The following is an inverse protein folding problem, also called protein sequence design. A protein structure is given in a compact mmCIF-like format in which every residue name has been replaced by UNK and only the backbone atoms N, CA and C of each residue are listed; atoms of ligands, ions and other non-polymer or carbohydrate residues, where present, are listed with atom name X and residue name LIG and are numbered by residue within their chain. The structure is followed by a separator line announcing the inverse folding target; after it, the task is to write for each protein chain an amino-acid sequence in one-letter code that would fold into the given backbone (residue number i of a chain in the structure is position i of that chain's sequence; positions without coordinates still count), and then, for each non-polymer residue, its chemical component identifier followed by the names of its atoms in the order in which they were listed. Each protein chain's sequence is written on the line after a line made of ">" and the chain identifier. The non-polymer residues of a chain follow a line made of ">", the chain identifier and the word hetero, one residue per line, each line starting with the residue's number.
data_IF_248837679472
#
_entry.id   IF_248837679472
#
_cell.length_a   1.000
_cell.length_b   1.000
_cell.length_c   1.000
_cell.angle_alpha   90.00
_cell.angle_beta   90.00
_cell.angle_gamma   90.00
#
_symmetry.space_group_name_H-M   'P 1'
#
loop_
_entity.id
_entity.type
_entity.pdbx_description
1 polymer ?
#
# COMPACT_ATOMS: atom_id res chain seq x y z
N UNK A 1 34.16 29.11 -7.85
CA UNK A 1 32.99 29.63 -7.77
C UNK A 1 31.67 28.20 -7.52
N UNK A 2 31.43 27.39 -6.49
CA UNK A 2 31.29 26.57 -7.09
C UNK A 2 29.25 26.90 -6.62
N UNK A 3 28.57 26.71 -7.94
CA UNK A 3 27.29 26.57 -7.98
C UNK A 3 26.47 25.54 -7.96
N UNK A 4 26.90 24.66 -7.44
CA UNK A 4 25.80 22.80 -7.14
C UNK A 4 25.34 22.57 -5.35
N UNK A 5 24.95 23.75 -5.08
CA UNK A 5 24.42 24.05 -3.74
C UNK A 5 23.19 24.21 -3.15
N UNK A 6 22.34 24.57 -4.22
CA UNK A 6 21.03 24.68 -4.11
C UNK A 6 20.38 24.06 -4.56
N UNK A 7 19.89 22.71 -4.69
CA UNK A 7 19.59 21.65 -4.56
C UNK A 7 18.42 21.77 -2.95
N UNK A 8 17.21 21.87 -3.13
CA UNK A 8 16.47 22.27 -1.60
C UNK A 8 16.44 21.03 -1.44
N UNK A 9 17.13 20.77 -0.49
CA UNK A 9 16.25 19.85 0.79
C UNK A 9 15.34 20.06 1.22
N UNK A 10 13.95 19.63 0.08
CA UNK A 10 12.39 19.06 0.36
C UNK A 10 12.95 17.78 1.43
N UNK A 11 12.35 18.39 2.52
CA UNK A 11 12.23 17.85 3.66
C UNK A 11 11.35 16.54 3.64
N UNK A 12 12.43 15.36 3.76
CA UNK A 12 12.01 13.80 3.09
C UNK A 12 11.07 13.70 3.96
N UNK A 13 9.59 13.21 3.42
CA UNK A 13 8.86 12.36 4.68
C UNK A 13 8.83 11.41 4.79
N UNK A 14 8.25 10.96 5.97
CA UNK A 14 8.88 10.12 7.08
C UNK A 14 8.01 8.52 6.50
N UNK A 15 7.08 8.51 5.61
CA UNK A 15 6.16 7.69 4.67
C UNK A 15 6.74 7.46 3.66
N UNK A 16 6.52 6.29 2.90
CA UNK A 16 6.10 5.95 1.16
C UNK A 16 5.19 5.23 1.01
N UNK A 17 4.36 5.41 0.17
CA UNK A 17 2.98 4.54 0.07
C UNK A 17 3.29 4.05 -1.36
N UNK A 18 3.66 2.79 -1.48
CA UNK A 18 4.16 1.88 -2.60
C UNK A 18 2.75 1.50 -2.98
N UNK A 19 2.65 1.69 -4.45
CA UNK A 19 1.49 1.22 -5.48
C UNK A 19 1.92 0.08 -6.41
N UNK A 20 1.92 -1.27 -6.25
CA UNK A 20 2.25 -1.79 -7.86
C UNK A 20 0.81 -1.24 -8.43
N UNK A 21 1.55 -1.46 -9.87
CA UNK A 21 0.31 -1.89 -10.82
C UNK A 21 0.49 -2.31 -11.76
N UNK A 22 0.00 -2.97 -12.56
CA UNK A 22 -0.05 -3.97 -14.13
C UNK A 22 -1.38 -3.73 -14.52
N UNK A 23 -1.04 -3.02 -16.19
CA UNK A 23 -2.56 -2.61 -16.45
C UNK A 23 -3.70 -2.20 -16.22
N UNK A 24 -3.63 -1.20 -15.07
CA UNK A 24 -4.44 -0.07 -14.35
C UNK A 24 -4.71 1.28 -15.03
N UNK A 25 -4.29 1.43 -15.99
CA UNK A 25 -4.94 2.91 -16.53
C UNK A 25 -6.08 3.54 -16.18
N UNK A 26 -6.91 2.86 -16.00
CA UNK A 26 -8.18 3.13 -15.56
C UNK A 26 -8.53 3.38 -14.11
N UNK A 27 -7.77 2.67 -13.12
CA UNK A 27 -7.74 2.82 -12.27
C UNK A 27 -7.06 4.05 -10.99
N UNK A 28 -5.59 4.08 -11.86
CA UNK A 28 -4.55 4.32 -11.29
C UNK A 28 -4.76 6.25 -11.48
N UNK A 29 -5.38 6.28 -12.12
CA UNK A 29 -5.68 8.36 -12.25
C UNK A 29 -6.25 8.76 -10.88
N UNK A 30 -7.68 7.74 -10.91
CA UNK A 30 -8.77 8.58 -9.67
C UNK A 30 -8.03 7.96 -8.45
N UNK A 31 -6.85 6.73 -8.67
CA UNK A 31 -6.34 6.96 -7.07
C UNK A 31 -5.42 7.82 -6.77
N UNK A 32 -4.33 7.94 -7.25
CA UNK A 32 -3.58 9.44 -7.57
C UNK A 32 -4.40 10.63 -7.53
N UNK A 33 -4.97 11.05 -7.56
CA UNK A 33 -6.05 12.07 -7.24
C UNK A 33 -6.66 12.39 -5.82
N UNK A 34 -6.96 11.06 -5.49
CA UNK A 34 -7.24 11.41 -3.86
C UNK A 34 -5.87 10.89 -3.50
N UNK A 35 -4.51 10.52 -3.79
CA UNK A 35 -3.28 10.96 -3.04
C UNK A 35 -2.89 11.93 -3.27
N UNK A 36 -3.42 12.68 -4.16
CA UNK A 36 -2.58 13.82 -4.40
C UNK A 36 -3.42 14.97 -3.34
N UNK A 37 -3.98 14.88 -2.36
CA UNK A 37 -4.68 15.87 -1.62
C UNK A 37 -3.72 16.09 -0.12
N UNK A 38 -3.57 16.92 0.40
CA UNK A 38 -3.08 17.82 1.30
C UNK A 38 -2.86 16.82 2.52
N UNK A 39 -3.70 16.92 2.88
CA UNK A 39 -3.90 15.39 4.22
C UNK A 39 -3.25 14.36 3.95
N UNK A 40 -2.90 13.77 2.57
CA UNK A 40 -1.91 12.70 2.45
C UNK A 40 -0.33 13.39 1.94
N UNK A 41 -0.39 13.73 1.30
CA UNK A 41 0.61 14.65 0.46
C UNK A 41 1.76 15.57 2.02
N UNK A 42 0.96 16.03 2.88
CA UNK A 42 2.02 16.51 4.09
C UNK A 42 3.03 15.29 4.63
N UNK A 43 2.31 14.43 4.64
CA UNK A 43 3.15 13.50 5.78
C UNK A 43 3.89 11.97 4.59
N UNK A 44 2.86 11.55 3.50
CA UNK A 44 3.60 10.55 2.24
C UNK A 44 4.16 11.19 1.12
N UNK A 45 5.04 10.29 0.87
CA UNK A 45 5.25 10.36 -0.74
C UNK A 45 4.90 9.29 -1.00
N UNK A 46 4.14 9.25 -3.08
CA UNK A 46 4.04 7.94 -3.58
C UNK A 46 5.00 7.38 -4.80
N UNK A 47 5.03 5.78 -4.46
CA UNK A 47 5.53 5.14 -5.39
C UNK A 47 4.68 4.49 -6.07
N UNK A 48 4.97 4.69 -7.24
CA UNK A 48 4.25 3.49 -8.04
C UNK A 48 5.24 2.37 -8.86
N UNK A 49 5.58 1.12 -8.69
CA UNK A 49 6.30 0.42 -8.94
C UNK A 49 5.51 -0.38 -10.30
N UNK A 50 5.31 -0.08 -11.33
CA UNK A 50 5.03 -0.34 -12.88
C UNK A 50 5.63 -1.57 -13.16
N UNK A 51 4.82 -2.98 -13.26
CA UNK A 51 5.27 -4.32 -13.50
C UNK A 51 5.19 -4.49 -14.74
N UNK A 52 6.15 -3.44 -15.79
CA UNK A 52 5.74 -3.44 -17.31
C UNK A 52 4.46 -3.76 -17.63
N UNK A 53 3.46 -2.94 -17.60
CA UNK A 53 2.63 -2.29 -18.15
C UNK A 53 2.35 -2.32 -19.31
N UNK A 54 1.20 -3.21 -20.60
CA UNK A 54 1.54 -2.74 -21.58
C UNK A 54 0.35 -1.46 -22.75
N UNK A 55 -0.72 -1.01 -21.14
CA UNK A 55 -1.47 0.09 -21.61
C UNK A 55 -0.55 1.02 -21.10
N UNK A 56 -2.00 2.34 -21.41
CA UNK A 56 -1.13 3.92 -20.50
C UNK A 56 -1.14 3.70 -19.22
N UNK A 57 -0.97 3.18 -18.07
CA UNK A 57 -0.70 3.30 -16.76
C UNK A 57 0.76 4.13 -16.52
N UNK A 58 1.71 3.50 -17.26
CA UNK A 58 2.95 4.32 -16.87
C UNK A 58 3.23 5.15 -17.05
N UNK A 59 2.54 5.65 -18.63
CA UNK A 59 2.32 7.69 -19.26
C UNK A 59 1.64 8.30 -18.39
N UNK A 60 0.53 7.77 -18.01
CA UNK A 60 -0.30 8.77 -17.38
C UNK A 60 0.08 8.53 -15.69
N UNK A 61 1.04 8.04 -14.70
CA UNK A 61 1.41 7.93 -13.52
C UNK A 61 2.67 9.25 -13.89
N UNK A 62 3.32 8.80 -15.17
CA UNK A 62 4.80 9.95 -15.40
C UNK A 62 3.93 11.47 -15.65
N UNK A 63 2.98 11.45 -16.28
CA UNK A 63 2.49 12.61 -16.38
C UNK A 63 2.12 13.76 -14.92
N UNK A 64 1.76 12.34 -13.89
CA UNK A 64 1.40 13.62 -12.71
C UNK A 64 2.77 13.94 -11.65
N UNK A 65 3.92 13.41 -12.16
CA UNK A 65 5.25 14.21 -11.69
C UNK A 65 5.42 13.13 -10.32
N UNK A 66 4.58 11.86 -10.44
CA UNK A 66 5.33 11.20 -9.12
C UNK A 66 6.38 10.41 -9.50
N UNK A 67 7.06 9.70 -8.35
CA UNK A 67 7.97 8.64 -8.88
C UNK A 67 7.56 7.29 -9.29
N UNK A 68 8.13 6.75 -10.37
CA UNK A 68 7.88 5.52 -10.85
C UNK A 68 9.14 4.29 -11.59
N UNK A 69 9.08 3.72 -10.70
CA UNK A 69 9.70 3.02 -11.05
C UNK A 69 9.14 1.28 -12.08
N UNK A 70 9.69 1.07 -13.22
CA UNK A 70 9.52 0.80 -14.65
C UNK A 70 9.99 -0.82 -14.78
N UNK A 71 9.52 -2.25 -14.48
CA UNK A 71 9.96 -3.11 -14.43
C UNK A 71 10.23 -3.32 -15.96
N UNK A 72 11.59 -4.10 -16.61
CA UNK A 72 12.04 -4.50 -18.10
C UNK A 72 10.74 -5.67 -18.73
N UNK A 73 10.05 -6.40 -17.31
CA UNK A 73 9.42 -7.76 -17.56
C UNK A 73 8.25 -7.89 -16.51
N UNK A 74 7.65 -8.15 -16.47
CA UNK A 74 6.41 -8.56 -15.50
C UNK A 74 6.46 -9.79 -14.81
N UNK A 75 7.04 -9.27 -13.70
CA UNK A 75 7.79 -9.88 -12.73
C UNK A 75 6.80 -10.39 -11.08
N UNK A 76 5.44 -9.98 -11.86
CA UNK A 76 4.63 -10.60 -10.43
C UNK A 76 4.48 -8.85 -9.13
N UNK A 77 3.16 -9.86 -8.51
CA UNK A 77 2.83 -7.78 -7.90
C UNK A 77 3.53 -8.48 -6.59
N UNK A 78 4.03 -9.45 -5.87
CA UNK A 78 5.40 -9.65 -4.89
C UNK A 78 6.59 -9.34 -5.65
N UNK A 79 6.96 -9.18 -6.37
CA UNK A 79 8.31 -8.70 -6.62
C UNK A 79 8.30 -7.36 -7.01
N UNK A 80 7.19 -6.31 -7.17
CA UNK A 80 6.92 -5.06 -7.43
C UNK A 80 6.77 -4.37 -5.99
N UNK A 81 6.51 -5.04 -4.47
CA UNK A 81 6.73 -4.53 -3.20
C UNK A 81 7.35 -4.98 -3.37
N UNK A 82 8.22 -6.41 -3.17
CA UNK A 82 9.97 -5.97 -2.40
C UNK A 82 10.95 -5.05 -3.48
N UNK A 83 10.45 -4.48 -4.63
CA UNK A 83 11.51 -3.32 -5.22
C UNK A 83 11.34 -2.13 -4.75
N UNK A 84 9.47 -2.24 -4.27
CA UNK A 84 9.26 -0.97 -3.36
C UNK A 84 9.93 -0.71 -2.03
N UNK A 85 9.79 -1.48 -1.27
CA UNK A 85 10.42 -1.64 -0.15
C UNK A 85 12.36 -1.67 0.03
N UNK A 86 12.92 -2.09 -1.57
CA UNK A 86 13.87 -2.17 -1.47
C UNK A 86 14.21 -0.28 -1.91
N UNK A 87 13.25 -0.07 -2.64
CA UNK A 87 13.56 1.48 -3.17
C UNK A 87 13.35 2.65 -1.56
N UNK A 88 12.30 1.99 -0.65
CA UNK A 88 11.71 2.26 0.71
C UNK A 88 14.01 2.72 1.26
N UNK A 89 14.13 1.56 1.59
CA UNK A 89 15.14 1.64 2.73
C UNK A 89 16.48 2.50 1.82
N UNK A 90 16.53 2.43 1.02
CA UNK A 90 17.56 2.96 0.20
C UNK A 90 17.54 4.03 0.40
N UNK A 91 16.19 4.96 0.33
CA UNK A 91 15.89 6.16 0.37
C UNK A 91 16.12 7.08 2.04
N UNK A 92 15.39 5.84 2.75
CA UNK A 92 15.52 5.96 3.99
C UNK A 92 14.25 6.24 4.71
N UNK A 93 13.28 5.96 3.91
CA UNK A 93 11.65 6.35 4.69
C UNK A 93 11.68 5.44 5.84
N UNK A 94 11.21 5.92 6.86
CA UNK A 94 11.00 5.11 8.18
C UNK A 94 9.37 4.52 8.17
N UNK A 95 8.63 4.43 7.33
CA UNK A 95 7.53 3.94 7.46
C UNK A 95 7.09 3.58 5.65
N UNK A 96 5.69 2.17 5.60
CA UNK A 96 5.90 2.22 4.12
C UNK A 96 4.32 1.88 4.45
N UNK A 97 3.64 2.40 3.67
CA UNK A 97 2.23 2.23 3.18
C UNK A 97 2.16 0.90 1.95
N UNK A 98 1.89 -0.05 2.33
CA UNK A 98 1.45 -0.91 0.84
C UNK A 98 -0.36 -0.57 0.37
N UNK A 99 -0.59 -0.48 -0.93
CA UNK A 99 -1.66 0.26 -1.24
C UNK A 99 -1.43 -0.26 -2.70
N UNK A 100 -2.74 -1.47 -2.80
CA UNK A 100 -3.21 -1.76 -4.24
C UNK A 100 -3.90 -0.53 -5.12
N UNK A 101 -3.50 -0.85 -6.58
CA UNK A 101 -4.16 0.68 -7.72
C UNK A 101 -5.65 -0.15 -8.29
N UNK A 102 -6.08 -0.84 -7.55
CA UNK A 102 -7.51 -1.55 -7.92
C UNK A 102 -8.61 -0.38 -7.38
N UNK A 103 -8.48 0.20 -6.80
CA UNK A 103 -9.24 1.33 -6.09
C UNK A 103 -9.92 0.74 -5.18
N UNK A 104 -9.76 -0.64 -4.67
CA UNK A 104 -10.93 -0.54 -3.51
C UNK A 104 -10.15 -0.41 -2.12
N UNK A 105 -9.42 0.10 -1.95
CA UNK A 105 -8.37 0.67 -0.54
C UNK A 105 -9.17 2.47 -0.70
N UNK A 106 -9.64 2.36 0.57
CA UNK A 106 -10.38 3.85 0.91
C UNK A 106 -9.36 4.87 1.56
N UNK A 107 -8.78 5.74 0.61
CA UNK A 107 -7.44 6.64 1.01
C UNK A 107 -8.08 7.44 1.97
N UNK A 108 -9.11 7.37 3.17
CA UNK A 108 -9.32 7.72 3.76
C UNK A 108 -9.08 7.48 5.17
N UNK A 109 -8.52 5.99 5.05
CA UNK A 109 -7.88 5.08 6.17
C UNK A 109 -6.52 5.03 6.53
N UNK A 110 -6.08 5.90 5.34
CA UNK A 110 -4.53 5.95 5.85
C UNK A 110 -4.16 7.00 6.30
N UNK A 111 -4.64 8.11 6.96
CA UNK A 111 -4.46 9.01 8.45
C UNK A 111 -4.72 8.03 9.18
N UNK A 112 -5.39 7.19 9.33
CA UNK A 112 -5.91 6.44 10.59
C UNK A 112 -4.75 5.47 10.77
N UNK A 113 -4.02 4.94 9.58
CA UNK A 113 -2.98 3.91 10.08
C UNK A 113 -1.97 4.91 10.52
N UNK A 114 -1.56 5.76 9.65
CA UNK A 114 -0.29 6.77 9.81
C UNK A 114 -0.63 7.06 11.62
N UNK A 115 -1.54 7.33 11.79
CA UNK A 115 -1.97 8.00 13.40
C UNK A 115 -1.47 6.48 14.05
N UNK A 116 -1.92 5.36 13.86
CA UNK A 116 -1.62 3.84 14.48
C UNK A 116 0.02 3.61 14.55
N UNK A 117 0.24 3.98 13.26
CA UNK A 117 1.83 3.87 13.58
C UNK A 117 2.60 4.40 14.50
N UNK A 118 2.38 5.66 14.83
CA UNK A 118 2.73 6.41 15.45
C UNK A 118 2.17 5.87 17.19
N UNK A 119 1.58 5.41 17.64
CA UNK A 119 0.54 5.20 18.78
C UNK A 119 1.66 3.79 19.43
N UNK A 120 2.51 4.85 20.54
CA UNK A 120 2.86 3.44 21.61
C UNK A 120 2.28 2.62 22.06
N UNK A 121 2.32 1.62 22.47
CA UNK A 121 1.92 0.44 23.24
C UNK A 121 2.10 1.14 25.00
N UNK A 122 1.54 0.25 25.89
CA UNK A 122 1.98 0.63 27.62
C UNK A 122 3.20 0.51 27.54
N UNK A 123 4.12 0.01 26.96
CA UNK A 123 5.48 -0.25 27.20
C UNK A 123 6.39 0.95 26.52
N UNK A 124 5.83 1.95 25.64
CA UNK A 124 6.55 2.82 25.34
C UNK A 124 6.94 2.47 23.80
N UNK A 125 6.67 1.49 23.23
CA UNK A 125 6.73 1.27 21.73
C UNK A 125 5.97 1.39 20.78
N UNK A 126 6.85 1.59 19.68
CA UNK A 126 6.06 1.55 18.27
C UNK A 126 5.65 0.71 17.79
N UNK A 127 4.46 0.52 17.10
CA UNK A 127 3.82 -0.83 16.45
C UNK A 127 5.08 -1.31 15.36
N UNK A 128 5.21 -2.17 15.01
CA UNK A 128 6.53 -3.09 13.53
C UNK A 128 5.54 -3.01 12.38
N UNK A 129 4.23 -3.39 12.71
CA UNK A 129 3.48 -3.24 11.67
C UNK A 129 1.97 -3.26 11.82
N UNK A 130 1.15 -2.44 11.20
CA UNK A 130 -0.64 -1.96 11.11
C UNK A 130 -1.13 -2.38 10.40
N UNK A 131 -2.04 -3.65 10.27
CA UNK A 131 -2.91 -3.91 9.16
C UNK A 131 -3.96 -2.85 9.36
N UNK A 132 -4.80 -2.86 8.17
CA UNK A 132 -6.00 -2.19 8.00
C UNK A 132 -7.08 -3.49 7.55
N UNK A 133 -8.26 -3.51 8.49
CA UNK A 133 -9.15 -4.82 8.21
C UNK A 133 -9.91 -4.18 7.71
N UNK A 134 -11.10 -4.70 6.72
CA UNK A 134 -12.76 -4.63 6.38
C UNK A 134 -13.19 -4.86 7.56
N UNK A 135 -12.84 -5.68 8.24
CA UNK A 135 -13.63 -6.88 9.20
C UNK A 135 -14.11 -6.44 10.83
N UNK A 136 -13.65 -4.32 10.76
CA UNK A 136 -13.31 -3.98 12.23
C UNK A 136 -14.81 -3.31 12.41
N UNK A 137 -14.85 -3.46 13.73
CA UNK A 137 -16.65 -2.98 13.96
C UNK A 137 -16.38 -1.77 13.87
N UNK A 138 -17.62 -1.42 12.87
CA UNK A 138 -17.28 0.62 12.71
C UNK A 138 -16.69 0.78 11.72
N UNK A 139 -16.03 -0.54 10.29
CA UNK A 139 -16.02 -0.34 9.02
C UNK A 139 -17.06 -0.36 8.43
N UNK A 140 -17.43 1.14 7.23
CA UNK A 140 -18.08 0.93 6.52
C UNK A 140 -18.85 -0.42 5.86
N UNK A 141 -19.73 -1.05 5.53
CA UNK A 141 -20.67 -1.66 4.86
C UNK A 141 -19.82 -2.40 3.89
N UNK A 142 -18.70 -3.30 4.28
CA UNK A 142 -18.62 -4.14 3.38
C UNK A 142 -20.07 -5.99 3.41
N UNK A 143 -20.91 -5.67 2.67
CA UNK A 143 -21.77 -6.71 3.06
C UNK A 143 -20.85 -7.79 2.05
N UNK A 144 -20.57 -9.20 2.77
CA UNK A 144 -19.85 -10.18 2.16
C UNK A 144 -21.22 -10.94 1.89
N UNK A 145 -21.14 -11.06 0.36
CA UNK A 145 -22.48 -12.07 -0.05
C UNK A 145 -22.74 -13.66 0.48
N UNK A 146 -23.16 -13.84 0.77
CA UNK A 146 -24.08 -15.40 1.90
C UNK A 146 -22.88 -16.45 0.91
N UNK A 147 -23.03 -16.07 -0.35
CA UNK A 147 -21.96 -17.35 -0.84
C UNK A 147 -20.69 -17.19 -0.58
N UNK A 148 -20.13 -16.10 -0.61
CA UNK A 148 -19.06 -15.72 0.04
C UNK A 148 -18.63 -16.57 1.29
N UNK A 149 -19.54 -15.68 2.39
CA UNK A 149 -19.48 -16.80 3.43
C UNK A 149 -19.50 -18.07 3.72
N UNK A 150 -20.40 -18.99 2.83
CA UNK A 150 -19.92 -20.03 2.99
C UNK A 150 -18.47 -20.84 1.91
N UNK A 151 -18.24 -20.08 1.34
CA UNK A 151 -17.02 -20.07 0.51
C UNK A 151 -15.82 -20.63 1.60
N UNK A 152 -15.78 -19.10 2.75
CA UNK A 152 -14.94 -19.10 3.83
C UNK A 152 -15.18 -19.73 4.50
N UNK A 153 -16.01 -21.00 4.94
CA UNK A 153 -16.45 -21.76 6.05
C UNK A 153 -15.87 -22.67 5.38
N UNK A 154 -16.08 -23.04 4.47
CA UNK A 154 -15.28 -24.39 3.49
C UNK A 154 -13.93 -24.08 3.51
N UNK A 155 -13.51 -23.36 3.04
CA UNK A 155 -12.00 -22.82 2.80
C UNK A 155 -11.41 -23.35 4.32
N UNK A 156 -11.97 -22.54 5.36
CA UNK A 156 -11.32 -22.56 6.64
C UNK A 156 -11.52 -24.52 7.00
N UNK A 157 -12.34 -24.80 6.59
CA UNK A 157 -12.57 -26.40 6.96
C UNK A 157 -11.51 -27.48 6.26
N UNK A 158 -11.01 -26.68 5.56
CA UNK A 158 -9.97 -27.61 4.61
C UNK A 158 -9.01 -27.21 4.68
N UNK A 159 -8.51 -26.30 4.98
CA UNK A 159 -6.72 -25.85 6.07
C UNK A 159 -7.13 -26.24 7.26
N UNK A 160 -8.01 -26.35 7.70
CA UNK A 160 -8.14 -27.07 9.16
C UNK A 160 -7.98 -28.70 9.23
N UNK A 161 -8.43 -29.27 8.19
CA UNK A 161 -7.95 -30.86 7.98
C UNK A 161 -6.65 -30.78 7.75
N UNK A 162 -6.20 -29.91 6.58
CA UNK A 162 -5.18 -30.16 6.31
C UNK A 162 -3.74 -29.49 6.76
N UNK A 163 -4.08 -28.58 7.99
CA UNK A 163 -2.86 -28.19 8.37
C UNK A 163 -2.87 -28.31 9.97
N UNK A 164 -4.08 -28.96 10.60
CA UNK A 164 -4.48 -29.06 11.99
C UNK A 164 -4.47 -27.82 13.12
N UNK A 165 -3.84 -26.34 12.25
CA UNK A 165 -3.85 -25.39 12.49
C UNK A 165 -5.50 -24.56 12.81
N UNK A 166 -6.04 -23.59 13.65
CA UNK A 166 -7.14 -22.59 13.59
C UNK A 166 -6.74 -21.75 12.85
N UNK A 167 -7.05 -21.48 11.21
CA UNK A 167 -7.04 -20.03 10.60
C UNK A 167 -7.99 -19.04 11.20
N UNK A 168 -7.70 -17.68 11.93
CA UNK A 168 -8.99 -17.28 12.75
C UNK A 168 -9.75 -16.29 11.36
N UNK A 169 -8.39 -15.43 10.22
CA UNK A 169 -8.81 -14.84 9.23
C UNK A 169 -7.53 -14.84 8.54
N UNK A 170 -7.40 -14.24 7.39
CA UNK A 170 -6.24 -13.95 6.46
C UNK A 170 -5.61 -12.85 6.96
N UNK A 171 -6.37 -11.99 7.67
CA UNK A 171 -5.96 -10.62 8.37
C UNK A 171 -5.06 -10.66 9.91
N UNK A 172 -4.90 -11.56 9.63
CA UNK A 172 -4.17 -12.41 11.33
C UNK A 172 -2.99 -13.53 10.64
N UNK A 173 -2.03 -12.69 10.09
CA UNK A 173 -0.58 -13.94 9.85
C UNK A 173 -0.12 -13.56 11.43
N UNK A 174 -0.06 -14.18 12.42
CA UNK A 174 0.76 -14.13 13.20
C UNK A 174 1.88 -15.01 12.74
#
# INVERSE_FOLDING_TARGET
>A
MDNRENVRKESKKAVLIIIPAYNEEKNIVPLLEKLEQPEITQFADILVVNDASQDETNHVTKKRNHTVITNVFNLGYGSGLQLGYKYAVRKGYSYVIQMDADGQHDVCNLLEIYKELQKEDENGKLPDIVLGSRFMEGSSEYTVSWAKKIAFVWFRAILKLGTGKKTVSYTHLR
#
